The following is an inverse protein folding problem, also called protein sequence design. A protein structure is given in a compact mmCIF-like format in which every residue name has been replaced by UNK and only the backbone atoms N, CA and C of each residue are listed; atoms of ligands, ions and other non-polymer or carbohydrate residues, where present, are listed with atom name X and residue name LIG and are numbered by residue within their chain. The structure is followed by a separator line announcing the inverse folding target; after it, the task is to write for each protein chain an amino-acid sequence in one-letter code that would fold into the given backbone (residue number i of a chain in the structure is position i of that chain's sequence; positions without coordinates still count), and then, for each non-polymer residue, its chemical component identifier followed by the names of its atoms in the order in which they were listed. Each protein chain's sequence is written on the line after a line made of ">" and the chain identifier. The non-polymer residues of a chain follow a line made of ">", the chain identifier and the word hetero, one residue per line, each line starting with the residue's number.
data_IF_731485074129
#
_entry.id   IF_731485074129
#
_cell.length_a   1.000
_cell.length_b   1.000
_cell.length_c   1.000
_cell.angle_alpha   90.00
_cell.angle_beta   90.00
_cell.angle_gamma   90.00
#
_symmetry.space_group_name_H-M   'P 1'
#
loop_
_entity.id
_entity.type
_entity.pdbx_description
1 polymer ?
#
# COMPACT_ATOMS: atom_id res chain seq x y z
N UNK A 1 1.35 20.69 -14.15
CA UNK A 1 1.75 19.84 -12.83
C UNK A 1 0.79 19.27 -12.45
N UNK A 2 0.70 17.90 -11.42
CA UNK A 2 0.02 17.33 -10.91
C UNK A 2 -0.15 17.96 -9.61
N UNK A 3 -1.48 18.13 -9.02
CA UNK A 3 -2.00 18.90 -7.75
C UNK A 3 -1.03 18.01 -6.47
N UNK A 4 -0.58 18.66 -5.36
CA UNK A 4 -0.48 17.61 -4.07
C UNK A 4 -0.98 16.81 -4.00
N UNK A 5 -2.72 17.09 -3.83
CA UNK A 5 -3.56 16.32 -3.92
C UNK A 5 -3.35 14.98 -4.76
N UNK A 6 -3.54 15.11 -6.14
CA UNK A 6 -3.16 14.00 -6.89
C UNK A 6 -1.92 12.90 -6.16
N UNK A 7 -0.67 13.88 -6.52
CA UNK A 7 0.18 13.22 -5.93
C UNK A 7 0.40 12.18 -4.44
N UNK A 8 -0.02 12.42 -3.82
CA UNK A 8 -0.69 12.01 -2.35
C UNK A 8 -1.72 10.75 -2.51
N UNK A 9 -2.61 10.92 -3.21
CA UNK A 9 -3.64 9.73 -3.96
C UNK A 9 -3.00 8.96 -4.89
N UNK A 10 -2.27 9.36 -6.23
CA UNK A 10 -1.05 8.10 -6.37
C UNK A 10 -0.44 7.80 -5.54
N UNK A 11 0.13 7.93 -4.59
CA UNK A 11 1.01 7.17 -4.00
C UNK A 11 0.03 5.83 -3.22
N UNK A 12 -1.11 6.73 -2.47
CA UNK A 12 -1.62 5.71 -2.12
C UNK A 12 -2.36 4.61 -3.02
N UNK A 13 -2.67 5.22 -3.98
CA UNK A 13 -2.99 3.74 -5.33
C UNK A 13 -1.51 2.81 -5.76
N UNK A 14 -0.60 3.25 -5.31
CA UNK A 14 0.88 2.37 -5.71
C UNK A 14 0.96 1.64 -4.13
N UNK A 15 0.40 2.00 -3.26
CA UNK A 15 1.11 1.37 -1.85
C UNK A 15 -0.10 0.08 -2.05
N UNK A 16 -1.26 0.38 -2.47
CA UNK A 16 -2.20 -0.77 -2.40
C UNK A 16 -2.00 -1.65 -3.21
N UNK A 17 -1.56 -1.18 -4.50
CA UNK A 17 -0.96 -2.13 -5.83
C UNK A 17 0.22 -3.07 -5.19
N UNK A 18 1.47 -2.30 -4.39
CA UNK A 18 2.06 -3.02 -3.37
C UNK A 18 1.87 -4.17 -2.69
N UNK A 19 1.15 -3.79 -1.87
CA UNK A 19 0.28 -4.57 -0.95
C UNK A 19 -0.67 -5.76 -1.38
N UNK A 20 -1.03 -5.44 -2.62
CA UNK A 20 -1.53 -6.90 -3.01
C UNK A 20 -0.40 -7.53 -3.97
N UNK A 21 0.03 -7.27 -4.29
CA UNK A 21 1.61 -7.81 -5.10
C UNK A 21 2.14 -9.00 -3.91
N UNK A 22 2.18 -8.05 -2.51
CA UNK A 22 2.52 -9.17 -1.31
C UNK A 22 1.90 -10.10 -1.01
N UNK A 23 0.40 -9.76 -0.96
CA UNK A 23 -0.49 -10.78 -0.33
C UNK A 23 -0.57 -11.81 -1.69
N UNK A 24 -0.43 -11.65 -2.54
CA UNK A 24 0.34 -12.76 -3.54
C UNK A 24 1.09 -13.67 -3.87
N UNK A 25 2.38 -12.90 -3.25
CA UNK A 25 3.62 -13.46 -3.19
C UNK A 25 3.32 -14.47 -1.86
N UNK A 26 2.76 -14.03 -1.07
CA UNK A 26 2.52 -14.51 0.58
C UNK A 26 1.44 -16.22 0.08
N UNK A 27 0.44 -16.06 -0.63
CA UNK A 27 -0.26 -17.08 -0.99
C UNK A 27 0.60 -17.76 -1.83
N UNK A 28 1.05 -17.75 -2.60
CA UNK A 28 2.30 -18.80 -3.77
C UNK A 28 3.43 -19.19 -2.96
N UNK A 29 3.99 -18.54 -2.10
CA UNK A 29 5.02 -18.96 -1.47
C UNK A 29 5.45 -20.52 -0.59
N UNK A 30 5.77 -21.15 -0.89
CA UNK A 30 6.75 -22.72 -0.09
C UNK A 30 6.59 -22.37 1.06
N UNK A 31 7.59 -21.36 1.53
CA UNK A 31 8.15 -21.06 3.02
C UNK A 31 7.24 -20.70 3.96
N UNK A 32 6.98 -21.28 4.94
CA UNK A 32 6.07 -20.13 6.34
C UNK A 32 7.31 -19.24 6.91
N UNK A 33 8.30 -19.02 7.27
CA UNK A 33 8.93 -17.69 7.44
C UNK A 33 8.73 -16.75 6.11
N UNK A 34 8.88 -16.89 5.01
CA UNK A 34 8.09 -16.11 3.85
C UNK A 34 6.90 -15.71 3.86
N UNK A 35 5.84 -16.72 3.96
CA UNK A 35 4.42 -15.74 4.16
C UNK A 35 4.16 -14.99 5.29
N UNK A 36 5.40 -15.31 6.58
CA UNK A 36 5.18 -14.91 7.82
C UNK A 36 5.99 -13.16 7.07
N UNK A 37 6.62 -13.10 6.48
CA UNK A 37 7.48 -11.44 6.09
C UNK A 37 6.43 -11.07 4.71
N UNK A 38 6.23 -11.84 3.95
CA UNK A 38 4.90 -11.16 2.99
C UNK A 38 3.40 -10.87 3.25
N UNK A 39 3.69 -11.21 4.37
CA UNK A 39 1.70 -10.72 5.11
C UNK A 39 2.41 -9.68 5.98
N UNK A 40 2.99 -9.14 6.78
CA UNK A 40 3.57 -8.15 7.05
C UNK A 40 3.77 -7.05 6.86
N UNK A 41 4.86 -7.20 5.89
CA UNK A 41 4.84 -6.28 4.43
C UNK A 41 3.41 -5.54 3.66
N UNK A 42 2.61 -6.83 3.47
CA UNK A 42 1.80 -6.30 2.75
C UNK A 42 0.31 -5.29 3.63
N UNK A 43 0.35 -5.65 5.11
CA UNK A 43 -0.53 -5.15 6.47
C UNK A 43 0.25 -3.00 6.36
N UNK A 44 1.78 -3.98 6.50
CA UNK A 44 2.54 -2.28 6.52
C UNK A 44 2.46 -1.21 5.26
N UNK A 45 1.95 -1.76 4.37
CA UNK A 45 1.75 -1.08 3.20
C UNK A 45 0.56 -0.58 3.00
N UNK A 46 -0.50 -1.48 3.20
CA UNK A 46 -2.21 -0.82 3.65
C UNK A 46 -2.23 -0.29 4.47
N UNK A 47 -1.24 -0.16 5.87
CA UNK A 47 -1.48 1.29 6.47
C UNK A 47 -1.07 2.44 5.87
N UNK A 48 0.13 2.61 5.15
CA UNK A 48 0.73 3.25 4.55
C UNK A 48 -0.23 4.31 3.28
N UNK A 49 -0.69 3.36 2.51
CA UNK A 49 -1.80 3.63 1.64
C UNK A 49 -3.06 4.73 2.51
N UNK A 50 -3.53 3.97 3.24
CA UNK A 50 -4.54 4.82 4.14
C UNK A 50 -3.98 6.31 4.71
N UNK A 51 -2.79 6.17 5.17
CA UNK A 51 -2.49 7.41 5.38
C UNK A 51 -2.32 8.34 4.01
N UNK A 52 -1.96 8.28 3.26
CA UNK A 52 -1.47 9.09 2.13
C UNK A 52 -3.20 9.29 1.51
N UNK A 53 -4.03 8.35 1.60
CA UNK A 53 -5.24 8.85 1.20
C UNK A 53 -5.71 10.05 1.73
N UNK A 54 -5.98 9.69 3.75
CA UNK A 54 -6.34 10.90 4.04
C UNK A 54 -5.40 12.32 4.45
N UNK A 55 -4.15 12.34 3.99
CA UNK A 55 -4.01 13.11 3.51
C UNK A 55 -3.87 13.80 2.24
N UNK A 56 -4.41 13.10 0.90
CA UNK A 56 -4.83 13.27 -0.01
C UNK A 56 -6.05 14.08 0.51
N UNK A 57 -7.08 14.13 0.61
CA UNK A 57 -8.72 14.33 1.00
C UNK A 57 -8.29 15.26 1.93
N UNK A 58 -7.22 15.87 3.40
CA UNK A 58 -7.32 16.87 3.80
C UNK A 58 -6.75 17.88 3.40
N UNK A 59 -6.08 17.79 2.03
CA UNK A 59 -5.59 18.80 0.96
C UNK A 59 -6.32 19.29 0.16
N UNK A 60 -7.58 18.55 -0.09
CA UNK A 60 -9.07 19.00 -0.50
C UNK A 60 -10.10 19.91 -0.06
N UNK A 61 -9.62 19.77 1.20
CA UNK A 61 -10.58 20.43 1.90
C UNK A 61 -10.03 21.58 2.17
#
# INVERSE_FOLDING_TARGET
>A
MATKSEELANKARVKLALAKKYENLCRISGSKPARGKFIRRSNQLRRQAIEFQRAADAVKT
#
